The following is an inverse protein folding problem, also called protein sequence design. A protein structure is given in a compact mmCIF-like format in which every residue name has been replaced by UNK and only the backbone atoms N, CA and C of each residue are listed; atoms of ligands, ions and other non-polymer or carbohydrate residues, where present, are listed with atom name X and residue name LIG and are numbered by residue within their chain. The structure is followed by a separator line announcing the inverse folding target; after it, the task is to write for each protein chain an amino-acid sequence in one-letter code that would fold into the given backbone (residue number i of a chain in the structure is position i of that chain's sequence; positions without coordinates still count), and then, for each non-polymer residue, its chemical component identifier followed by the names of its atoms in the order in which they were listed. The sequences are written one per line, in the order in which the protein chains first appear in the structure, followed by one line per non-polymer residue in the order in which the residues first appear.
data_IF_370241492420
#
_entry.id   IF_370241492420
#
_cell.length_a   1.000
_cell.length_b   1.000
_cell.length_c   1.000
_cell.angle_alpha   90.00
_cell.angle_beta   90.00
_cell.angle_gamma   90.00
#
_symmetry.space_group_name_H-M   'P 1'
#
loop_
_entity.id
_entity.type
_entity.pdbx_description
1 polymer ?
#
# COMPACT_ATOMS: atom_id res chain seq x y z
N UNK A 1 -6.59 -4.82 27.86
CA UNK A 1 -7.24 -3.87 27.16
C UNK A 1 -7.82 -4.63 25.96
N UNK A 2 -8.80 -3.94 25.30
CA UNK A 2 -9.71 -4.13 24.57
C UNK A 2 -9.99 -2.60 23.84
N UNK A 3 -9.18 -2.80 22.34
CA UNK A 3 -9.53 -1.59 21.31
C UNK A 3 -10.22 -1.88 20.02
N UNK A 4 -10.97 -1.15 19.66
CA UNK A 4 -11.65 -1.46 18.33
C UNK A 4 -11.48 -0.09 17.74
N UNK A 5 -11.57 -0.08 16.11
CA UNK A 5 -11.13 0.88 15.46
C UNK A 5 -12.31 0.66 14.36
N UNK A 6 -13.05 1.72 14.03
CA UNK A 6 -14.16 1.75 13.04
C UNK A 6 -14.45 3.24 12.55
N UNK A 7 -15.11 3.44 11.49
CA UNK A 7 -14.98 5.09 11.28
C UNK A 7 -15.60 5.97 11.91
N UNK A 8 -14.11 6.49 11.58
CA UNK A 8 -14.28 7.79 12.68
C UNK A 8 -13.71 7.45 14.47
N UNK A 9 -14.04 6.40 14.84
CA UNK A 9 -13.96 6.66 15.68
C UNK A 9 -12.71 5.18 16.43
N UNK A 10 -12.47 5.22 17.06
CA UNK A 10 -11.42 4.34 18.26
C UNK A 10 -12.05 4.05 19.61
N UNK A 11 -12.37 2.76 20.06
CA UNK A 11 -13.00 2.85 21.36
C UNK A 11 -11.87 1.88 22.31
N UNK A 12 -11.82 1.45 23.34
CA UNK A 12 -10.79 1.08 24.06
C UNK A 12 -11.70 1.27 25.39
N UNK A 13 -11.54 -0.31 26.00
CA UNK A 13 -11.65 -0.49 27.52
C UNK A 13 -10.22 -0.67 28.37
N UNK A 14 -10.09 0.24 29.55
CA UNK A 14 -8.49 -0.04 30.14
C UNK A 14 -9.33 -0.47 31.40
N UNK A 15 -8.34 -1.21 31.90
CA UNK A 15 -8.48 -1.42 33.10
C UNK A 15 -7.49 -0.54 34.33
N UNK A 16 -7.83 0.05 35.02
CA UNK A 16 -7.32 1.44 35.65
C UNK A 16 -7.58 0.96 37.59
N UNK A 17 -7.15 1.76 38.33
CA UNK A 17 -7.30 1.67 39.54
C UNK A 17 -8.71 1.30 40.46
N UNK A 18 -9.42 1.26 39.60
CA UNK A 18 -10.70 1.03 40.01
C UNK A 18 -11.26 -0.53 39.37
N UNK A 19 -12.39 -1.42 40.04
CA UNK A 19 -12.83 -2.84 39.88
C UNK A 19 -13.23 -2.35 38.38
N UNK A 20 -14.09 -1.67 38.05
CA UNK A 20 -14.77 -1.09 36.54
C UNK A 20 -13.67 -0.50 35.82
N UNK A 21 -13.46 -0.97 34.25
CA UNK A 21 -12.33 -0.56 33.59
C UNK A 21 -13.11 0.68 33.08
N UNK A 22 -12.37 1.37 32.71
CA UNK A 22 -12.42 3.15 31.70
C UNK A 22 -12.87 3.06 30.52
N UNK A 23 -13.71 3.65 30.04
CA UNK A 23 -13.84 3.64 28.82
C UNK A 23 -13.50 4.87 28.24
N UNK A 24 -12.69 4.49 26.81
CA UNK A 24 -12.42 5.92 26.30
C UNK A 24 -12.45 5.81 24.67
N UNK A 25 -12.56 6.57 23.94
CA UNK A 25 -13.05 6.87 22.85
C UNK A 25 -11.92 7.78 22.35
N UNK A 26 -11.84 8.10 20.86
CA UNK A 26 -10.91 8.92 20.26
C UNK A 26 -11.84 9.03 19.23
N UNK A 27 -12.21 10.37 18.40
CA UNK A 27 -12.84 10.82 17.18
C UNK A 27 -11.82 11.05 16.57
N UNK A 28 -11.78 10.72 15.03
CA UNK A 28 -11.21 11.97 14.18
C UNK A 28 -11.95 11.62 12.99
N UNK A 29 -11.91 12.82 12.22
CA UNK A 29 -12.93 12.86 11.02
C UNK A 29 -12.59 12.27 9.23
N UNK A 30 -13.75 11.42 9.39
CA UNK A 30 -13.40 10.08 8.52
C UNK A 30 -13.59 11.40 7.31
N UNK A 31 -12.52 10.58 6.39
CA UNK A 31 -12.90 11.51 4.64
C UNK A 31 -14.27 10.85 3.85
N UNK A 32 -14.50 11.93 3.17
CA UNK A 32 -16.04 12.07 2.77
C UNK A 32 -15.65 10.70 1.45
N UNK A 33 -16.35 10.33 0.97
CA UNK A 33 -16.47 9.29 -0.60
C UNK A 33 -15.83 9.81 -1.69
N UNK A 34 -16.39 11.44 -2.28
CA UNK A 34 -15.15 12.13 -3.11
C UNK A 34 -13.68 12.10 -2.98
N UNK A 35 -13.53 12.61 -1.61
CA UNK A 35 -12.09 12.73 -1.56
C UNK A 35 -11.39 10.97 -1.55
N UNK A 36 -11.96 10.06 -0.85
CA UNK A 36 -11.39 8.89 -1.22
C UNK A 36 -11.30 7.98 -2.44
N UNK A 37 -11.94 8.89 -3.53
CA UNK A 37 -12.20 8.41 -4.89
C UNK A 37 -11.25 9.06 -5.58
N UNK A 38 -10.44 10.21 -5.29
CA UNK A 38 -9.52 10.81 -5.49
C UNK A 38 -8.27 10.22 -5.31
N UNK A 39 -7.88 9.93 -4.09
CA UNK A 39 -7.08 9.25 -2.98
C UNK A 39 -6.56 7.84 -3.90
N UNK A 40 -7.79 7.36 -4.30
CA UNK A 40 -7.76 5.50 -4.75
C UNK A 40 -7.45 6.10 -6.36
N UNK A 41 -7.84 6.98 -7.47
CA UNK A 41 -6.81 7.22 -8.45
C UNK A 41 -5.71 7.18 -8.26
N UNK A 42 -5.12 8.31 -7.40
CA UNK A 42 -3.88 8.62 -7.30
C UNK A 42 -3.28 7.57 -6.86
N UNK A 43 -3.61 6.64 -5.71
CA UNK A 43 -2.74 5.06 -5.89
C UNK A 43 -2.76 4.36 -6.62
N UNK A 44 -3.79 4.18 -7.63
CA UNK A 44 -4.00 3.53 -8.74
C UNK A 44 -2.97 3.33 -9.55
N UNK A 45 -2.80 4.94 -10.19
CA UNK A 45 -1.68 5.19 -10.96
C UNK A 45 -0.07 4.82 -10.35
N UNK A 46 -0.26 4.15 -9.51
CA UNK A 46 1.27 3.74 -8.87
C UNK A 46 1.40 2.53 -8.33
N UNK A 47 1.56 1.59 -9.61
CA UNK A 47 1.85 0.16 -9.28
C UNK A 47 2.06 -0.86 -7.50
N UNK A 48 3.31 0.08 -7.09
CA UNK A 48 4.05 -0.25 -6.26
C UNK A 48 2.84 -0.13 -5.10
N UNK A 49 2.65 0.97 -4.54
CA UNK A 49 1.25 1.22 -3.66
C UNK A 49 0.61 -0.34 -3.77
N UNK A 50 -0.28 -0.41 -4.76
CA UNK A 50 -1.20 -1.68 -4.78
C UNK A 50 -0.61 -2.69 -4.65
N UNK A 51 0.79 -3.26 -4.87
CA UNK A 51 1.50 -4.66 -4.27
C UNK A 51 1.98 -4.39 -2.90
N UNK A 52 2.05 -3.17 -2.41
CA UNK A 52 3.04 -3.08 -0.87
C UNK A 52 1.66 -3.44 -0.09
N UNK A 53 0.44 -2.76 -0.30
CA UNK A 53 -0.60 -2.94 0.19
C UNK A 53 -1.40 -4.18 0.62
N UNK A 54 -1.27 -5.43 -0.55
CA UNK A 54 -1.22 -6.12 -0.84
C UNK A 54 -0.44 -7.35 0.15
N UNK A 55 0.56 -6.83 0.78
CA UNK A 55 1.29 -7.42 1.39
C UNK A 55 1.54 -7.04 2.43
N UNK A 56 0.26 -6.61 2.81
CA UNK A 56 -0.24 -5.32 4.56
C UNK A 56 1.53 -4.67 4.59
N UNK A 57 2.28 -3.98 3.83
CA UNK A 57 3.20 -3.39 3.87
C UNK A 57 2.59 -1.40 3.90
N UNK A 58 2.74 -0.90 5.08
CA UNK A 58 2.55 1.12 4.46
C UNK A 58 3.12 1.20 3.28
N UNK A 59 2.89 1.68 2.06
CA UNK A 59 3.75 2.44 1.55
C UNK A 59 4.81 4.25 2.79
N UNK A 60 5.88 3.95 2.07
CA UNK A 60 6.74 4.88 2.63
C UNK A 60 6.01 6.40 2.52
N UNK A 61 5.68 6.56 1.10
CA UNK A 61 5.21 7.44 0.87
C UNK A 61 3.65 8.22 0.53
N UNK A 62 3.17 7.24 1.65
CA UNK A 62 1.74 7.36 1.32
C UNK A 62 1.08 8.47 1.97
N UNK A 63 1.59 9.39 2.87
CA UNK A 63 1.39 10.37 3.46
C UNK A 63 1.43 11.78 2.14
N UNK A 64 2.30 11.99 1.10
CA UNK A 64 2.42 12.38 0.41
C UNK A 64 1.12 12.17 -0.69
N UNK A 65 0.51 10.86 -0.82
CA UNK A 65 -0.88 10.77 -1.78
C UNK A 65 -1.73 11.27 -1.22
N UNK A 66 -2.19 11.50 -0.09
CA UNK A 66 -2.74 12.45 1.09
C UNK A 66 -3.02 13.61 0.23
N UNK A 67 -1.52 13.90 1.30
CA UNK A 67 -1.21 15.73 0.74
C UNK A 67 -1.69 16.15 -0.76
N UNK A 68 -1.48 15.53 -1.79
CA UNK A 68 -1.56 15.40 -3.30
C UNK A 68 -3.31 15.66 -3.34
N UNK A 69 -4.10 15.32 -2.56
CA UNK A 69 -5.23 15.51 -2.74
C UNK A 69 -6.09 16.52 -1.02
N UNK A 70 -4.98 17.21 -0.99
CA UNK A 70 -5.90 18.27 0.14
C UNK A 70 -5.89 18.41 1.78
N UNK A 71 -5.76 16.73 1.66
CA UNK A 71 -5.97 16.00 3.33
C UNK A 71 -4.81 15.37 3.83
N UNK A 72 -4.95 15.50 5.26
CA UNK A 72 -3.67 14.67 5.77
C UNK A 72 -4.34 13.37 6.52
N UNK A 73 -3.05 12.14 6.29
CA UNK A 73 -3.61 10.89 6.97
C UNK A 73 -3.64 11.08 8.47
N UNK A 74 -3.21 11.56 9.00
CA UNK A 74 -3.10 11.92 10.68
C UNK A 74 -3.69 13.17 10.74
N UNK A 75 -4.51 13.19 11.74
CA UNK A 75 -4.80 14.60 12.66
C UNK A 75 -3.15 15.53 12.27
N UNK A 76 -3.34 16.45 12.68
CA UNK A 76 -2.26 17.50 12.80
C UNK A 76 -2.02 18.10 13.86
N UNK A 77 -2.95 17.90 14.39
CA UNK A 77 -2.88 18.27 15.84
C UNK A 77 -3.70 17.55 17.19
N UNK A 78 -3.44 17.54 18.37
CA UNK A 78 -4.17 16.80 19.33
C UNK A 78 -5.98 17.29 19.85
N UNK A 79 -5.82 18.76 19.28
CA UNK A 79 -6.86 19.32 19.34
C UNK A 79 -8.09 18.76 17.74
N UNK A 80 -7.69 18.24 17.29
CA UNK A 80 -8.78 17.90 15.92
C UNK A 80 -9.29 16.84 16.02
N UNK A 81 -8.70 15.67 17.36
CA UNK A 81 -9.48 14.71 17.63
C UNK A 81 -10.51 15.00 18.84
N UNK A 82 -11.84 14.36 18.54
CA UNK A 82 -12.31 14.08 19.85
C UNK A 82 -12.21 13.23 20.78
N UNK A 83 -11.26 13.36 21.81
CA UNK A 83 -11.21 12.55 22.77
C UNK A 83 -11.81 12.22 24.16
N UNK A 84 -12.35 11.27 24.66
CA UNK A 84 -12.98 11.23 26.21
C UNK A 84 -12.45 9.90 26.93
N UNK A 85 -12.66 10.25 28.26
CA UNK A 85 -12.26 9.26 29.41
C UNK A 85 -13.19 9.38 30.37
N UNK A 86 -13.46 7.94 30.83
CA UNK A 86 -14.47 8.14 31.77
C UNK A 86 -13.70 8.11 33.44
N UNK A 87 -12.29 8.33 33.46
CA UNK A 87 -11.77 8.17 34.86
C UNK A 87 -11.95 9.63 34.86
N UNK A 88 -12.03 9.63 36.66
CA UNK A 88 -11.96 10.46 37.52
C UNK A 88 -11.07 12.14 37.30
N UNK A 89 -9.98 11.48 36.55
CA UNK A 89 -8.64 12.33 36.00
C UNK A 89 -9.01 13.66 34.92
N UNK A 90 -8.41 14.83 35.94
CA UNK A 90 -8.85 15.79 35.05
C UNK A 90 -7.66 16.11 34.27
N UNK A 91 -6.55 15.70 33.83
CA UNK A 91 -5.51 15.98 32.98
C UNK A 91 -6.13 15.63 31.50
N UNK A 92 -5.64 16.22 30.42
CA UNK A 92 -6.07 16.06 29.26
C UNK A 92 -4.71 16.05 28.53
N UNK A 93 -4.01 15.09 27.44
CA UNK A 93 -4.42 13.53 28.28
C UNK A 93 -4.16 13.13 29.25
N UNK A 94 -5.27 12.77 30.06
CA UNK A 94 -5.27 11.58 31.05
C UNK A 94 -4.32 10.60 30.36
N UNK A 95 -3.70 9.85 31.75
CA UNK A 95 -2.76 8.40 31.55
C UNK A 95 -3.15 7.71 30.84
N UNK A 96 -4.49 7.25 30.76
CA UNK A 96 -5.54 6.19 30.46
C UNK A 96 -5.52 6.64 28.66
N UNK A 97 -6.05 8.01 28.56
CA UNK A 97 -6.24 8.01 27.05
C UNK A 97 -4.30 8.25 26.43
N UNK A 98 -3.46 8.39 27.18
CA UNK A 98 -2.03 8.67 26.59
C UNK A 98 -1.37 7.08 26.70
N UNK A 99 -2.05 6.14 26.78
CA UNK A 99 -1.79 4.81 26.81
C UNK A 99 -2.37 4.22 25.58
N UNK A 100 -3.63 4.68 25.14
CA UNK A 100 -4.75 4.35 24.59
C UNK A 100 -3.92 4.56 22.93
N UNK A 101 -3.37 5.81 23.24
CA UNK A 101 -2.73 6.40 21.79
C UNK A 101 -0.90 5.33 21.72
N UNK A 102 -0.61 5.19 22.56
CA UNK A 102 0.64 4.16 22.33
C UNK A 102 0.24 3.26 21.73
N UNK A 103 -0.76 2.19 22.48
CA UNK A 103 -1.34 0.97 21.77
C UNK A 103 -1.86 1.03 20.32
N UNK A 104 -2.50 2.17 20.09
CA UNK A 104 -3.22 2.44 18.74
C UNK A 104 -1.87 2.82 17.73
N UNK A 105 -0.32 3.70 17.61
CA UNK A 105 0.04 3.69 17.09
C UNK A 105 0.87 2.01 16.84
N UNK A 106 1.31 1.75 17.93
CA UNK A 106 1.58 -0.23 17.60
C UNK A 106 0.29 -0.95 16.66
N UNK A 107 -1.07 -0.53 17.00
CA UNK A 107 -1.70 -1.21 16.04
C UNK A 107 -1.88 -0.91 14.75
N UNK A 108 -1.51 0.61 14.44
CA UNK A 108 -1.07 1.01 13.24
C UNK A 108 -0.20 0.34 12.12
N UNK A 109 1.12 0.31 13.03
CA UNK A 109 2.41 -0.24 12.26
C UNK A 109 2.14 -1.66 12.28
N UNK A 110 1.58 -2.70 12.66
CA UNK A 110 1.02 -4.04 12.51
C UNK A 110 0.29 -4.56 11.63
N UNK A 111 -0.95 -3.23 11.38
CA UNK A 111 -1.60 -3.47 10.67
C UNK A 111 -1.96 -2.03 10.23
N UNK A 112 -1.39 -2.11 8.58
CA UNK A 112 -1.50 -0.33 7.92
C UNK A 112 -3.16 0.03 7.47
N UNK A 113 -3.90 -1.14 7.22
CA UNK A 113 -5.30 -0.75 7.18
C UNK A 113 -6.75 -0.25 8.17
N UNK A 114 -5.72 -0.70 9.57
CA UNK A 114 -6.46 0.23 10.43
C UNK A 114 -6.63 1.95 10.45
N UNK A 115 -5.85 2.48 10.10
CA UNK A 115 -5.34 3.78 10.02
C UNK A 115 -6.80 4.10 8.84
N UNK A 116 -6.45 3.57 7.73
CA UNK A 116 -7.41 3.88 6.66
C UNK A 116 -8.92 3.60 6.87
N UNK A 117 -9.08 2.55 7.61
CA UNK A 117 -10.30 2.44 8.56
C UNK A 117 -10.72 3.22 9.28
N UNK A 118 -10.23 3.71 10.14
CA UNK A 118 -10.50 4.98 11.15
C UNK A 118 -10.79 6.33 10.10
N UNK A 119 -10.16 6.39 9.24
CA UNK A 119 -10.23 7.54 8.06
C UNK A 119 -11.54 7.02 6.96
N UNK A 120 -12.35 5.94 7.12
CA UNK A 120 -13.67 5.51 6.30
C UNK A 120 -13.37 4.60 5.55
N UNK A 121 -12.30 3.96 5.17
CA UNK A 121 -11.81 2.71 3.81
C UNK A 121 -11.78 1.97 4.61
N UNK A 122 -12.48 0.81 4.52
CA UNK A 122 -12.22 -0.77 4.69
C UNK A 122 -11.06 -1.17 4.03
N UNK A 123 -10.04 -2.21 4.29
CA UNK A 123 -9.71 -2.81 3.55
C UNK A 123 -10.10 -3.06 2.20
N UNK A 124 -10.88 -4.00 2.47
CA UNK A 124 -11.65 -5.09 1.06
C UNK A 124 -11.80 -3.66 0.27
N UNK A 125 -12.57 -2.93 0.73
CA UNK A 125 -13.07 -1.72 -0.41
C UNK A 125 -12.16 -1.10 -0.73
N UNK A 126 -10.84 -0.78 -0.18
CA UNK A 126 -9.59 0.06 -0.74
C UNK A 126 -9.27 -0.91 -1.86
N UNK A 127 -9.03 -2.53 -1.39
CA UNK A 127 -8.27 -3.54 -2.42
C UNK A 127 -8.81 -3.61 -3.97
N UNK A 128 -10.12 -3.49 -3.38
CA UNK A 128 -11.38 -3.55 -4.95
C UNK A 128 -11.64 -2.75 -5.52
N UNK A 129 -11.44 -1.66 -5.02
CA UNK A 129 -11.16 0.03 -6.33
C UNK A 129 -10.03 -0.09 -6.86
N UNK A 130 -8.59 -0.40 -6.15
CA UNK A 130 -7.52 -0.37 -6.60
C UNK A 130 -7.44 -1.48 -7.82
N UNK A 131 -8.36 -2.61 -7.82
CA UNK A 131 -8.10 -3.53 -8.46
C UNK A 131 -9.28 -3.32 -9.85
N UNK A 132 -10.20 -2.71 -9.77
CA UNK A 132 -11.06 -2.05 -10.62
C UNK A 132 -10.52 -1.00 -11.60
N UNK A 133 -10.01 -0.09 -11.08
CA UNK A 133 -9.52 0.96 -11.44
C UNK A 133 -8.29 0.84 -12.21
N UNK A 134 -7.36 -0.21 -11.79
CA UNK A 134 -5.93 -0.76 -12.99
C UNK A 134 -6.92 -1.91 -14.04
N UNK A 135 -7.78 -2.66 -13.53
CA UNK A 135 -8.26 -3.32 -14.62
C UNK A 135 -8.81 -2.70 -15.69
N UNK A 136 -9.37 -1.31 -15.48
CA UNK A 136 -10.31 -0.21 -16.17
C UNK A 136 -9.19 0.30 -17.28
N UNK A 137 -7.77 0.95 -16.82
CA UNK A 137 -6.63 1.25 -17.56
C UNK A 137 -5.96 0.46 -18.88
N UNK A 138 -6.46 -0.89 -18.46
CA UNK A 138 -6.02 -1.94 -19.46
C UNK A 138 -6.57 -2.13 -21.16
N UNK A 139 -7.00 -1.21 -21.47
CA UNK A 139 -7.75 -1.29 -22.50
C UNK A 139 -6.78 -0.23 -23.41
N UNK A 140 -5.66 0.22 -23.11
CA UNK A 140 -4.82 0.99 -23.83
C UNK A 140 -3.64 0.23 -23.57
N UNK A 141 -2.65 -0.64 -23.68
CA UNK A 141 -1.61 -1.13 -23.23
C UNK A 141 -1.40 -2.92 -23.02
N UNK A 142 -2.54 -3.66 -23.14
CA UNK A 142 -2.28 -5.07 -23.67
C UNK A 142 -3.18 -5.59 -24.78
N UNK A 143 -2.49 -5.81 -26.02
CA UNK A 143 -3.24 -6.97 -26.39
C UNK A 143 -2.72 -7.84 -25.71
N UNK A 144 -4.12 -8.34 -25.17
CA UNK A 144 -4.23 -9.42 -24.68
C UNK A 144 -3.74 -10.52 -25.08
N UNK A 145 -2.46 -11.01 -24.08
CA UNK A 145 -2.10 -12.41 -24.75
C UNK A 145 -2.83 -13.20 -23.80
N UNK A 146 -4.12 -14.01 -24.77
CA UNK A 146 -5.17 -14.34 -24.87
C UNK A 146 -4.16 -16.06 -24.50
N UNK A 147 -3.93 -15.77 -23.00
CA UNK A 147 -3.83 -17.28 -22.61
C UNK A 147 -4.75 -18.05 -23.35
N UNK A 148 -4.85 -18.88 -24.11
CA UNK A 148 -5.82 -19.79 -24.64
C UNK A 148 -5.58 -20.81 -23.47
N UNK A 149 -6.93 -21.04 -23.02
CA UNK A 149 -7.69 -21.64 -21.73
C UNK A 149 -6.80 -22.53 -21.48
N UNK A 150 -6.01 -22.50 -20.27
CA UNK A 150 -5.07 -23.32 -19.53
C UNK A 150 -6.05 -24.76 -20.30
N UNK A 151 -4.85 -25.76 -20.07
CA UNK A 151 -4.85 -27.61 -19.91
C UNK A 151 -6.15 -27.67 -18.20
N UNK A 152 -6.77 -27.92 -18.17
CA UNK A 152 -7.96 -28.59 -17.32
C UNK A 152 -6.99 -29.75 -16.67
N UNK A 153 -6.31 -30.05 -17.08
CA UNK A 153 -5.63 -30.94 -16.39
C UNK A 153 -5.21 -31.23 -15.27
N UNK A 154 -5.02 -32.04 -14.04
CA UNK A 154 -4.56 -31.91 -12.75
C UNK A 154 -3.13 -31.50 -12.99
N UNK A 155 -2.57 -30.67 -11.92
CA UNK A 155 -0.79 -30.43 -12.09
C UNK A 155 -0.16 -31.56 -11.99
N UNK A 156 -0.70 -32.79 -11.23
CA UNK A 156 -0.36 -33.73 -11.10
C UNK A 156 0.28 -34.61 -12.22
N UNK A 157 -0.74 -34.40 -13.49
CA UNK A 157 -0.70 -34.90 -14.75
C UNK A 157 0.03 -34.17 -15.70
N UNK A 158 0.40 -33.29 -15.65
CA UNK A 158 1.13 -32.23 -16.60
C UNK A 158 2.96 -31.84 -16.04
N UNK A 159 3.57 -32.89 -15.23
CA UNK A 159 4.90 -32.33 -14.61
C UNK A 159 5.56 -33.56 -15.76
N UNK A 160 5.11 -34.33 -16.64
CA UNK A 160 6.25 -35.15 -17.49
C UNK A 160 6.16 -33.85 -19.12
N UNK A 161 5.36 -32.99 -19.18
CA UNK A 161 5.15 -32.32 -20.42
C UNK A 161 5.99 -31.06 -19.74
N UNK A 162 5.85 -30.28 -18.40
CA UNK A 162 6.17 -28.75 -18.13
C UNK A 162 7.21 -28.43 -18.57
N UNK A 163 8.36 -29.56 -18.61
CA UNK A 163 9.71 -29.27 -19.34
C UNK A 163 10.10 -29.24 -20.88
N UNK A 164 8.99 -29.78 -21.41
CA UNK A 164 8.71 -30.14 -22.95
C UNK A 164 8.17 -28.64 -23.41
N UNK A 165 9.01 -27.62 -24.65
CA UNK A 165 8.37 -27.00 -25.02
C UNK A 165 7.94 -28.02 -26.32
N UNK A 166 6.63 -27.74 -26.75
CA UNK A 166 5.32 -28.14 -27.95
C UNK A 166 6.21 -27.58 -28.90
N UNK A 167 6.83 -26.13 -29.06
CA UNK A 167 7.01 -25.91 -30.30
C UNK A 167 8.95 -26.27 -30.17
N UNK A 168 9.69 -26.04 -31.25
CA UNK A 168 10.91 -25.88 -31.64
C UNK A 168 11.56 -24.27 -30.96
N UNK A 169 12.19 -24.61 -29.88
CA UNK A 169 12.95 -23.50 -29.69
C UNK A 169 13.69 -22.38 -30.65
N UNK A 170 13.87 -23.39 -31.42
CA UNK A 170 14.25 -22.65 -32.96
C UNK A 170 13.41 -21.44 -33.76
N UNK A 171 11.63 -21.91 -33.47
CA UNK A 171 10.97 -21.32 -33.67
C UNK A 171 11.18 -19.55 -33.03
N UNK A 172 11.44 -19.52 -32.29
CA UNK A 172 11.30 -17.89 -31.18
C UNK A 172 12.43 -17.60 -31.71
N UNK A 173 11.64 -16.46 -32.34
CA UNK A 173 12.43 -14.86 -33.11
C UNK A 173 11.96 -14.33 -31.67
N UNK A 174 13.46 -14.18 -30.77
CA UNK A 174 13.54 -13.22 -30.08
C UNK A 174 14.39 -11.70 -30.87
N UNK A 175 13.62 -10.75 -30.47
CA UNK A 175 14.37 -9.92 -31.72
C UNK A 175 14.66 -9.03 -30.11
N UNK A 176 16.00 -9.21 -30.44
CA UNK A 176 17.03 -8.57 -29.74
C UNK A 176 17.23 -7.04 -30.33
N UNK A 177 16.84 -6.16 -30.09
CA UNK A 177 17.19 -4.93 -30.64
C UNK A 177 17.74 -3.83 -29.69
N UNK A 178 18.54 -3.08 -30.35
CA UNK A 178 18.90 -1.34 -29.29
C UNK A 178 17.55 -1.23 -28.24
N UNK A 179 17.87 -0.94 -26.92
CA UNK A 179 16.67 -0.37 -26.42
C UNK A 179 16.40 0.77 -26.57
N UNK A 180 15.23 1.27 -27.12
CA UNK A 180 14.99 2.70 -27.68
C UNK A 180 15.74 4.01 -26.51
N UNK A 181 15.72 3.37 -25.21
CA UNK A 181 16.34 4.11 -24.23
C UNK A 181 17.17 3.41 -23.57
N UNK A 182 18.52 3.75 -23.95
CA UNK A 182 19.98 2.87 -23.29
C UNK A 182 20.33 2.53 -22.05
N UNK A 183 19.05 3.16 -21.13
CA UNK A 183 19.38 3.29 -19.14
C UNK A 183 18.01 2.67 -19.05
N UNK A 184 16.91 2.61 -19.43
CA UNK A 184 15.47 2.51 -19.50
C UNK A 184 15.17 1.77 -17.97
N UNK A 185 16.00 0.73 -17.27
CA UNK A 185 16.06 0.15 -16.65
C UNK A 185 16.41 0.77 -15.45
N UNK A 186 17.81 1.63 -15.69
CA UNK A 186 18.06 1.80 -14.23
C UNK A 186 17.31 3.19 -13.76
N UNK A 187 16.25 3.82 -15.09
CA UNK A 187 15.39 4.95 -14.71
C UNK A 187 14.14 4.67 -13.76
N UNK A 188 13.79 3.43 -14.03
CA UNK A 188 12.56 2.92 -13.23
C UNK A 188 12.91 2.43 -12.03
N UNK A 189 14.19 2.10 -11.92
CA UNK A 189 14.28 1.94 -10.40
C UNK A 189 14.84 3.45 -9.67
N UNK A 190 14.75 4.45 -10.28
CA UNK A 190 15.29 5.25 -9.18
C UNK A 190 16.23 5.72 -8.83
N UNK A 191 16.45 6.88 -7.96
CA UNK A 191 18.03 7.15 -7.47
C UNK A 191 18.30 5.81 -6.31
N UNK A 192 19.58 5.98 -6.74
CA UNK A 192 20.37 4.27 -5.84
C UNK A 192 20.22 5.07 -3.63
N UNK A 193 20.14 4.26 -2.85
CA UNK A 193 20.32 4.80 -2.07
C UNK A 193 21.63 5.88 -1.36
N UNK A 194 21.69 6.57 -0.55
CA UNK A 194 23.05 7.43 -0.24
C UNK A 194 24.10 6.47 0.07
N UNK A 195 25.43 6.42 -1.07
CA UNK A 195 26.17 5.04 -0.76
C UNK A 195 26.52 4.07 -1.75
N UNK A 196 25.23 4.18 -2.63
CA UNK A 196 25.34 3.15 -4.11
C UNK A 196 26.05 4.63 -5.19
N UNK A 197 26.02 5.31 -4.92
CA UNK A 197 26.02 6.52 -5.79
C UNK A 197 27.30 5.90 -7.10
N UNK A 198 28.60 5.34 -6.35
CA UNK A 198 29.64 5.28 -7.49
C UNK A 198 28.84 3.80 -8.33
N UNK A 199 28.20 3.14 -7.93
CA UNK A 199 27.57 1.82 -8.59
C UNK A 199 26.86 2.42 -9.39
N UNK A 200 25.82 2.65 -9.18
CA UNK A 200 24.94 3.73 -10.34
C UNK A 200 25.50 4.09 -11.42
N UNK A 201 26.81 5.12 -11.07
CA UNK A 201 27.46 5.52 -12.54
C UNK A 201 28.41 4.50 -12.77
N UNK A 202 28.97 4.08 -12.21
CA UNK A 202 29.66 2.60 -13.10
C UNK A 202 28.71 1.77 -14.27
N UNK A 203 27.38 1.37 -13.43
CA UNK A 203 26.56 0.51 -14.19
C UNK A 203 25.41 1.44 -15.05
N UNK A 204 25.65 2.91 -15.04
CA UNK A 204 24.80 3.72 -16.20
C UNK A 204 25.98 3.66 -17.46
N UNK A 205 27.13 3.77 -17.22
CA UNK A 205 28.31 3.86 -18.18
C UNK A 205 28.43 2.43 -19.01
N UNK A 206 28.26 1.29 -18.26
CA UNK A 206 27.92 0.08 -18.87
C UNK A 206 26.94 -0.02 -19.77
N UNK A 207 25.72 0.60 -19.33
CA UNK A 207 24.67 0.53 -20.16
C UNK A 207 24.82 1.35 -21.78
N UNK A 208 25.13 2.17 -21.14
CA UNK A 208 25.47 3.47 -22.37
C UNK A 208 26.53 2.48 -23.59
N UNK A 209 27.78 1.89 -22.87
CA UNK A 209 28.66 1.58 -23.71
C UNK A 209 27.84 0.13 -24.59
N UNK A 210 27.41 -0.49 -23.73
CA UNK A 210 26.04 -1.76 -24.73
C UNK A 210 25.49 -1.57 -25.28
N UNK A 211 24.54 -0.29 -24.91
CA UNK A 211 23.73 0.29 -25.95
C UNK A 211 23.90 1.50 -27.33
N UNK A 212 25.25 2.02 -27.08
CA UNK A 212 25.51 2.50 -27.73
C UNK A 212 26.29 2.72 -29.03
N UNK A 213 26.06 2.82 -30.28
CA UNK A 213 27.26 2.48 -31.47
C UNK A 213 27.78 3.78 -31.62
#
# INVERSE_FOLDING_TARGET
MELTVENGLVSASVQGSQSTPYDITIRGDALAEGTWRELEQVMADRAVFAAQLLTEEMPADIEEVFEACDVSLFPESYGDMGTNCSCPDSADPCKHLAAVFYILAERFDDDPFLIFRWRGRSRDTLLDRLQELRSGDGESASEAVTFEKGDDRPIGECFDGFWTAEESIEEVHIRSGTADVADATLRQLGQPPAGLSPVHETVTEYYTEMTGD
#
